data_IF_034002248823
#
_entry.id   IF_034002248823
#
_cell.length_a   1.000
_cell.length_b   1.000
_cell.length_c   1.000
_cell.angle_alpha   90.00
_cell.angle_beta   90.00
_cell.angle_gamma   90.00
#
_symmetry.space_group_name_H-M   'P 1'
#
loop_
_entity.id
_entity.type
_entity.pdbx_description
1 polymer ?
#
# COMPACT_ATOMS: atom_id res chain seq x y z
N UNK A 1 -34.72 -32.63 -10.50
CA UNK A 1 -33.95 -32.02 -9.84
C UNK A 1 -33.49 -31.24 -9.94
N UNK A 2 -32.61 -30.66 -9.39
CA UNK A 2 -32.51 -30.30 -8.97
C UNK A 2 -31.59 -29.43 -9.40
N UNK A 3 -31.06 -29.23 -10.11
CA UNK A 3 -29.64 -28.89 -10.37
C UNK A 3 -29.37 -27.80 -10.73
N UNK A 4 -30.32 -26.77 -10.00
CA UNK A 4 -29.96 -25.61 -10.45
C UNK A 4 -29.20 -25.00 -9.77
N UNK A 5 -28.65 -25.25 -8.81
CA UNK A 5 -27.28 -24.85 -8.06
C UNK A 5 -25.98 -24.37 -9.12
N UNK A 6 -25.70 -25.14 -10.20
CA UNK A 6 -24.48 -25.30 -10.81
C UNK A 6 -24.56 -23.83 -11.38
N UNK A 7 -25.43 -23.25 -11.77
CA UNK A 7 -25.41 -21.89 -12.46
C UNK A 7 -25.37 -20.74 -11.20
N UNK A 8 -25.74 -20.62 -9.88
CA UNK A 8 -25.87 -19.73 -9.27
C UNK A 8 -24.00 -19.99 -8.79
N UNK A 9 -23.18 -20.91 -9.12
CA UNK A 9 -22.00 -21.42 -8.45
C UNK A 9 -21.01 -20.16 -9.52
N UNK A 10 -21.28 -20.27 -10.71
CA UNK A 10 -20.88 -19.73 -12.00
C UNK A 10 -21.10 -18.21 -11.64
N UNK A 11 -22.11 -17.69 -11.26
CA UNK A 11 -22.12 -16.25 -11.09
C UNK A 11 -21.47 -15.94 -10.13
N UNK A 12 -21.08 -16.34 -9.18
CA UNK A 12 -20.41 -15.89 -7.92
C UNK A 12 -18.59 -16.16 -8.46
N UNK A 13 -18.55 -17.40 -9.15
CA UNK A 13 -17.38 -17.31 -9.89
C UNK A 13 -16.49 -15.87 -10.43
N UNK A 14 -17.71 -15.48 -11.59
CA UNK A 14 -17.53 -14.01 -12.21
C UNK A 14 -17.61 -13.13 -11.56
N UNK A 15 -18.01 -13.47 -10.51
CA UNK A 15 -17.77 -11.55 -9.75
C UNK A 15 -16.53 -11.30 -9.44
N UNK A 16 -15.80 -12.64 -8.71
CA UNK A 16 -14.85 -12.70 -8.58
C UNK A 16 -13.68 -12.17 -9.30
N UNK A 17 -13.87 -13.02 -10.04
CA UNK A 17 -13.02 -12.68 -11.36
C UNK A 17 -12.58 -11.32 -12.02
N UNK A 18 -13.88 -10.80 -12.06
CA UNK A 18 -14.19 -9.46 -12.48
C UNK A 18 -13.33 -8.35 -11.87
N UNK A 19 -12.60 -8.27 -10.60
CA UNK A 19 -12.43 -7.32 -9.93
C UNK A 19 -10.81 -7.26 -9.28
N UNK A 20 -10.13 -6.39 -10.21
CA UNK A 20 -8.96 -6.01 -9.36
C UNK A 20 -9.38 -4.52 -8.38
N UNK A 21 -9.34 -5.06 -7.42
CA UNK A 21 -9.37 -3.70 -6.35
C UNK A 21 -7.89 -3.15 -5.73
N UNK A 22 -8.02 -2.28 -5.12
CA UNK A 22 -6.87 -1.50 -4.02
C UNK A 22 -7.15 -2.56 -3.06
N UNK A 23 -6.05 -2.51 -2.53
CA UNK A 23 -6.01 -3.74 -1.22
C UNK A 23 -6.33 -2.47 0.28
N UNK A 24 -6.60 -3.07 1.18
CA UNK A 24 -7.38 -2.17 2.40
C UNK A 24 -5.49 -2.07 3.31
N UNK A 25 -5.41 -1.05 4.25
CA UNK A 25 -4.50 -1.26 4.37
C UNK A 25 -4.71 -0.45 6.04
N UNK A 26 -4.28 -1.16 7.02
CA UNK A 26 -3.92 -0.53 8.50
C UNK A 26 -2.93 0.16 8.59
N UNK A 27 -2.79 1.18 8.46
CA UNK A 27 -1.80 2.12 8.66
C UNK A 27 -1.37 2.45 10.38
N UNK A 28 -0.71 2.92 11.12
CA UNK A 28 -0.02 3.28 12.28
C UNK A 28 0.68 4.98 12.06
N UNK A 29 0.01 5.86 12.19
CA UNK A 29 0.75 7.29 12.51
C UNK A 29 1.96 7.22 13.45
N UNK A 30 2.33 8.47 13.09
CA UNK A 30 3.45 8.78 14.29
C UNK A 30 3.07 9.00 15.49
N UNK A 31 1.61 9.19 16.14
CA UNK A 31 1.28 9.40 16.91
C UNK A 31 0.57 8.32 17.63
N UNK A 32 0.70 6.92 17.15
CA UNK A 32 0.39 5.31 17.02
C UNK A 32 -1.03 5.32 16.80
N UNK A 33 -1.94 6.39 16.63
CA UNK A 33 -3.09 5.99 15.91
C UNK A 33 -3.46 5.03 14.64
N UNK A 34 -3.64 3.98 14.99
CA UNK A 34 -4.41 3.21 13.88
C UNK A 34 -5.52 3.72 12.93
N UNK A 35 -5.74 3.08 11.87
CA UNK A 35 -6.54 3.29 10.55
C UNK A 35 -6.87 2.67 9.94
N UNK A 36 -7.76 1.72 9.62
CA UNK A 36 -8.01 0.92 8.37
C UNK A 36 -8.40 1.79 6.71
N UNK A 37 -7.87 1.50 5.75
CA UNK A 37 -7.95 2.46 4.68
C UNK A 37 -8.76 1.37 3.70
N UNK A 38 -9.96 1.19 3.22
CA UNK A 38 -10.17 1.08 2.17
C UNK A 38 -10.20 1.37 0.71
N UNK A 39 -9.48 0.81 -0.35
CA UNK A 39 -8.98 1.43 -1.88
C UNK A 39 -7.97 2.21 -1.73
N UNK A 40 -7.58 1.86 -0.96
CA UNK A 40 -5.81 2.83 -0.64
C UNK A 40 -4.94 2.83 -1.85
N UNK A 41 -4.04 4.21 -1.96
CA UNK A 41 -3.57 4.38 -3.14
C UNK A 41 -2.40 5.52 -2.32
N UNK A 42 -1.58 5.45 -3.47
CA UNK A 42 -0.14 6.45 -3.09
C UNK A 42 -0.50 7.13 -4.02
N UNK A 43 -0.25 8.46 -3.37
CA UNK A 43 -0.11 9.74 -4.65
C UNK A 43 1.02 10.14 -4.48
N UNK A 44 2.04 10.09 -5.35
CA UNK A 44 3.48 10.87 -5.41
C UNK A 44 3.91 11.93 -5.61
N UNK A 45 3.14 12.98 -5.52
CA UNK A 45 2.72 14.17 -5.78
C UNK A 45 3.18 14.82 -7.16
N UNK A 46 2.74 13.87 -7.92
CA UNK A 46 3.21 14.52 -9.30
C UNK A 46 4.44 14.49 -10.18
N UNK A 47 5.00 13.83 -9.35
CA UNK A 47 6.56 13.62 -9.33
C UNK A 47 7.00 12.60 -10.62
N UNK A 48 6.03 11.37 -10.28
CA UNK A 48 6.36 10.06 -11.31
C UNK A 48 4.83 10.03 -12.35
N UNK A 49 4.64 10.94 -12.41
CA UNK A 49 3.40 11.20 -13.26
C UNK A 49 2.30 11.89 -12.29
N UNK A 50 0.75 11.53 -12.96
CA UNK A 50 -0.31 12.26 -12.15
C UNK A 50 -1.20 10.63 -11.64
N UNK A 51 -0.46 9.53 -12.06
CA UNK A 51 -1.40 8.52 -11.47
C UNK A 51 -1.12 8.25 -10.49
N UNK A 52 -1.91 7.48 -9.00
CA UNK A 52 -1.84 6.61 -8.06
C UNK A 52 -1.80 5.41 -8.34
N UNK A 53 -1.19 5.17 -7.65
CA UNK A 53 -0.67 3.57 -7.21
C UNK A 53 -1.64 3.03 -6.59
N UNK A 54 -2.45 1.89 -6.77
CA UNK A 54 -3.23 1.18 -6.01
C UNK A 54 -2.83 -0.04 -5.68
N UNK A 55 -2.10 -0.68 -6.57
CA UNK A 55 -1.49 -2.03 -6.07
C UNK A 55 -0.17 -2.69 -5.63
N UNK A 56 -0.02 -1.43 -5.04
CA UNK A 56 1.49 -1.25 -4.04
C UNK A 56 2.07 0.00 -3.71
N UNK A 57 3.55 0.03 -3.51
CA UNK A 57 4.23 0.85 -3.34
C UNK A 57 5.51 0.99 -4.28
N UNK A 58 5.71 1.85 -4.85
CA UNK A 58 6.92 1.98 -5.37
C UNK A 58 8.17 2.54 -4.98
N UNK A 59 9.59 1.46 -4.71
CA UNK A 59 10.62 1.86 -3.80
C UNK A 59 11.19 1.70 -4.59
N UNK A 60 12.53 2.50 -3.92
CA UNK A 60 14.27 2.42 -4.28
C UNK A 60 14.29 1.34 -3.44
N UNK A 61 15.27 0.26 -4.55
CA UNK A 61 16.43 -0.67 -4.25
C UNK A 61 17.75 -0.62 -4.58
N UNK A 62 18.34 -0.08 -3.89
CA UNK A 62 19.73 0.26 -4.21
C UNK A 62 19.48 1.13 -5.36
N UNK A 63 19.78 1.54 -6.37
CA UNK A 63 20.01 2.48 -7.24
C UNK A 63 18.55 1.89 -8.43
N UNK A 64 17.73 0.91 -8.04
CA UNK A 64 16.71 0.78 -9.06
C UNK A 64 15.24 1.13 -8.21
N UNK A 65 14.35 0.78 -8.42
CA UNK A 65 13.01 1.02 -8.28
C UNK A 65 12.14 -0.28 -8.70
N UNK A 66 11.12 -0.56 -7.91
CA UNK A 66 10.61 -1.63 -7.83
C UNK A 66 9.10 -1.53 -7.35
N UNK A 67 7.91 -1.88 -7.88
CA UNK A 67 6.59 -1.72 -7.39
C UNK A 67 6.53 -3.43 -6.56
N UNK A 68 6.33 -2.65 -5.16
CA UNK A 68 6.21 -3.70 -4.01
C UNK A 68 4.51 -4.06 -4.03
N UNK A 69 3.83 -5.32 -4.56
CA UNK A 69 2.87 -5.35 -4.05
C UNK A 69 2.30 -5.93 -2.98
N UNK A 70 1.11 -4.95 -2.69
CA UNK A 70 0.57 -5.25 -1.53
C UNK A 70 0.17 -7.15 -1.11
N UNK A 71 0.02 -7.60 -2.12
CA UNK A 71 -0.39 -9.18 -1.61
C UNK A 71 1.11 -9.80 -1.35
N UNK A 72 2.08 -8.95 -1.68
CA UNK A 72 3.50 -9.87 -1.31
C UNK A 72 3.94 -9.22 -0.07
N UNK A 73 3.05 -8.28 0.46
CA UNK A 73 4.18 -7.72 1.78
C UNK A 73 3.14 -7.90 2.84
N UNK A 74 4.06 -8.69 4.01
CA UNK A 74 3.18 -8.55 5.52
C UNK A 74 2.93 -7.26 6.46
N UNK A 75 4.04 -6.29 6.13
CA UNK A 75 4.01 -4.88 6.63
C UNK A 75 5.15 -4.40 6.34
N UNK A 76 5.38 -2.63 6.42
CA UNK A 76 5.92 -1.84 5.62
C UNK A 76 6.27 -0.96 7.26
N UNK A 77 7.14 -0.93 7.36
CA UNK A 77 7.94 0.37 8.67
C UNK A 77 8.52 1.27 8.33
N UNK A 78 8.20 2.16 8.45
CA UNK A 78 8.94 3.86 8.26
C UNK A 78 10.07 3.61 9.53
N UNK A 79 11.06 4.05 9.00
CA UNK A 79 12.20 3.64 9.58
C UNK A 79 12.26 5.09 10.16
N UNK A 80 13.20 5.98 9.53
CA UNK A 80 13.20 7.50 9.52
C UNK A 80 13.31 7.92 8.17
N UNK A 81 13.69 9.79 8.35
CA UNK A 81 13.84 10.07 6.98
C UNK A 81 15.27 10.10 7.01
N UNK A 82 15.78 10.55 5.82
CA UNK A 82 17.40 10.82 5.96
C UNK A 82 17.23 11.94 4.86
N UNK A 83 17.83 13.42 5.08
CA UNK A 83 17.48 14.66 4.83
C UNK A 83 18.88 14.74 3.77
N UNK A 84 20.23 13.96 4.71
CA UNK A 84 20.99 14.44 4.20
C UNK A 84 21.57 13.46 3.00
N UNK A 85 20.49 12.66 2.35
CA UNK A 85 20.63 12.17 0.85
C UNK A 85 20.30 12.96 -0.10
N UNK A 86 21.24 13.22 -0.85
CA UNK A 86 20.38 13.63 -2.30
C UNK A 86 20.16 12.85 -3.09
N UNK A 87 19.00 12.96 -3.66
CA UNK A 87 17.43 13.49 -2.76
C UNK A 87 17.03 12.36 -1.60
N UNK A 88 16.80 13.59 -0.76
CA UNK A 88 16.32 13.18 0.74
C UNK A 88 15.64 11.63 0.32
N UNK A 89 15.62 10.82 1.56
CA UNK A 89 15.31 9.28 1.53
C UNK A 89 13.99 9.33 2.79
N UNK A 90 12.88 8.76 3.14
CA UNK A 90 12.17 8.10 3.63
C UNK A 90 12.49 6.36 3.26
N UNK A 91 13.62 6.07 4.84
CA UNK A 91 14.02 4.45 4.86
C UNK A 91 13.00 3.39 5.49
N UNK A 92 12.64 2.19 4.68
CA UNK A 92 11.77 1.40 5.04
C UNK A 92 12.38 0.03 5.65
N UNK A 93 11.78 -0.60 6.07
CA UNK A 93 11.89 -2.19 6.09
C UNK A 93 10.56 -2.67 5.86
N UNK A 94 10.38 -3.48 5.08
CA UNK A 94 9.35 -4.61 4.34
C UNK A 94 9.70 -5.91 4.40
N UNK A 95 9.06 -5.98 5.36
CA UNK A 95 8.71 -7.76 5.60
C UNK A 95 7.40 -8.40 4.54
N UNK A 96 8.08 -9.27 4.15
CA UNK A 96 7.69 -9.84 2.86
C UNK A 96 6.51 -11.12 3.44
N UNK A 97 5.40 -11.73 2.37
CA UNK A 97 4.61 -12.95 3.35
C UNK A 97 5.59 -13.93 3.51
N UNK A 98 6.57 -14.27 2.75
CA UNK A 98 7.47 -15.00 2.84
C UNK A 98 8.63 -15.12 4.04
N UNK A 99 8.37 -14.15 4.73
CA UNK A 99 9.58 -14.10 5.93
C UNK A 99 10.50 -13.52 5.98
N UNK A 100 11.10 -12.81 4.52
CA UNK A 100 12.27 -12.29 4.33
C UNK A 100 12.04 -10.31 4.32
N UNK A 101 12.99 -9.92 5.27
CA UNK A 101 12.61 -8.59 5.39
C UNK A 101 13.89 -7.68 4.48
N UNK A 102 13.54 -7.01 3.90
CA UNK A 102 13.93 -6.39 2.98
C UNK A 102 13.76 -4.85 3.21
N UNK A 103 15.40 -4.46 3.23
CA UNK A 103 15.46 -2.78 3.15
C UNK A 103 15.25 -1.87 1.82
N UNK A 104 14.56 -0.87 2.52
CA UNK A 104 14.23 0.21 1.04
C UNK A 104 14.40 1.80 1.43
N UNK A 105 13.71 2.62 0.18
CA UNK A 105 13.46 3.33 0.59
C UNK A 105 12.91 4.76 -0.63
N UNK A 106 12.18 5.67 0.06
CA UNK A 106 11.46 6.25 -0.82
C UNK A 106 11.75 7.59 -0.98
N UNK A 107 11.86 7.89 -2.28
CA UNK A 107 12.41 9.57 -2.75
C UNK A 107 11.37 10.46 -2.03
N UNK A 108 11.97 11.39 -1.11
CA UNK A 108 11.39 12.39 -0.68
C UNK A 108 11.43 13.56 -1.53
N UNK A 109 10.52 13.49 -2.30
CA UNK A 109 10.07 14.36 -3.32
C UNK A 109 8.88 14.97 -3.60
N UNK A 110 8.47 16.20 -2.83
CA UNK A 110 7.07 16.92 -3.01
C UNK A 110 6.50 16.05 -1.48
N UNK A 111 5.15 16.06 -1.91
CA UNK A 111 4.70 15.37 -0.80
C UNK A 111 3.98 14.29 -1.04
N UNK A 112 4.23 13.21 -0.43
CA UNK A 112 3.85 12.26 -1.13
C UNK A 112 2.71 11.59 0.18
N UNK A 113 1.63 11.33 -0.59
CA UNK A 113 0.88 10.67 0.36
C UNK A 113 -0.07 9.78 0.39
N UNK A 114 -0.67 9.02 1.17
CA UNK A 114 -1.46 7.88 1.37
C UNK A 114 -2.68 7.80 1.60
N UNK A 115 -3.58 7.73 0.51
CA UNK A 115 -5.20 8.05 0.13
C UNK A 115 -6.06 6.98 0.68
N UNK A 116 -7.24 7.04 0.89
CA UNK A 116 -8.38 5.95 0.98
C UNK A 116 -9.18 6.72 1.78
N UNK A 117 -10.35 5.53 2.21
CA UNK A 117 -11.61 6.13 2.95
C UNK A 117 -11.33 5.29 4.07
N UNK A 118 -11.15 5.93 5.47
CA UNK A 118 -11.50 5.38 6.66
C UNK A 118 -12.86 5.63 6.47
N UNK A 119 -13.09 4.94 8.24
CA UNK A 119 -14.66 4.61 8.82
C UNK A 119 -15.63 6.48 9.15
N UNK A 120 -14.64 7.10 8.80
CA UNK A 120 -15.16 8.83 9.06
C UNK A 120 -15.40 9.61 7.75
N UNK A 121 -14.88 8.95 6.62
CA UNK A 121 -14.85 9.46 5.29
C UNK A 121 -13.20 9.57 4.78
N UNK A 122 -13.21 10.38 3.36
CA UNK A 122 -11.97 10.42 3.06
C UNK A 122 -10.79 10.59 4.02
N UNK A 123 -9.48 9.96 3.58
CA UNK A 123 -8.30 10.13 4.85
C UNK A 123 -7.22 10.24 3.36
N UNK A 124 -6.65 11.19 3.87
CA UNK A 124 -4.86 11.43 3.53
C UNK A 124 -4.09 11.55 4.63
N UNK A 125 -2.83 11.10 4.36
CA UNK A 125 -1.71 11.07 5.18
C UNK A 125 -0.73 11.55 4.30
N UNK A 126 0.38 12.48 4.90
CA UNK A 126 1.88 12.13 4.53
C UNK A 126 2.57 10.72 4.53
N UNK A 127 3.43 10.57 3.65
CA UNK A 127 3.78 9.61 3.64
C UNK A 127 5.35 9.19 5.36
N UNK A 128 5.46 10.66 5.51
CA UNK A 128 6.40 10.58 5.85
C UNK A 128 6.16 10.81 7.72
N UNK A 129 4.87 10.85 7.61
CA UNK A 129 3.80 10.82 9.09
C UNK A 129 3.44 9.43 9.32
N UNK A 130 3.78 8.32 8.89
CA UNK A 130 2.94 7.10 9.09
C UNK A 130 4.05 6.04 9.43
N UNK A 131 4.09 5.68 10.02
CA UNK A 131 5.11 4.74 10.61
C UNK A 131 4.73 3.15 10.63
N UNK A 132 3.55 2.88 9.96
CA UNK A 132 3.75 1.41 9.73
C UNK A 132 2.77 1.46 8.93
N UNK A 133 2.79 0.62 7.87
CA UNK A 133 1.63 0.15 6.98
C UNK A 133 1.58 -1.42 7.03
N UNK A 134 -0.06 -2.15 6.98
CA UNK A 134 -0.37 -3.91 7.15
C UNK A 134 -1.43 -3.67 6.51
N UNK A 135 -0.82 -4.34 5.15
CA UNK A 135 -2.41 -5.12 4.38
C UNK A 135 -2.95 -5.55 5.32
N UNK A 136 -4.31 -5.27 4.58
CA UNK A 136 -5.41 -6.54 5.68
C UNK A 136 -6.33 -7.36 4.86
N UNK A 137 -6.72 -8.32 5.22
CA UNK A 137 -7.41 -8.97 4.72
C UNK A 137 -7.35 -9.75 3.19
N UNK A 138 -6.34 -9.62 2.59
CA UNK A 138 -5.39 -10.12 1.75
C UNK A 138 -5.41 -11.91 1.61
N UNK A 139 -5.56 -12.22 1.43
CA UNK A 139 -5.26 -13.80 1.30
C UNK A 139 -5.29 -14.44 -0.31
#
# INVERSE_FOLDING_TARGET
>A
MLPRTPGLSLLAFLALCGVATAADLKIADSRGTEVVLTGASIDYGGFLGSEQETQGIRVLQGDGSVLVKWTDVASIKVLRRDDTAKPPRVELEIALKNGRKVPAALFRQGKMKLLGKSDLGDYSIDLDKVRSITPVGAD
#
